data_IF_378240061989
#
_entry.id   IF_378240061989
#
_cell.length_a   1.000
_cell.length_b   1.000
_cell.length_c   1.000
_cell.angle_alpha   90.00
_cell.angle_beta   90.00
_cell.angle_gamma   90.00
#
_symmetry.space_group_name_H-M   'P 1'
#
loop_
_entity.id
_entity.type
_entity.pdbx_description
1 polymer ?
#
# COMPACT_ATOMS: atom_id res chain seq x y z
N UNK A 1 -24.85 10.01 -1.00
CA UNK A 1 -24.20 8.91 -0.54
C UNK A 1 -22.63 9.17 -1.08
N UNK A 2 -22.07 9.14 0.57
CA UNK A 2 -20.68 9.05 0.13
C UNK A 2 -19.89 7.96 -0.18
N UNK A 3 -19.02 8.50 -1.24
CA UNK A 3 -18.15 7.07 -2.87
C UNK A 3 -17.31 6.80 -1.39
N UNK A 4 -17.66 5.41 -1.31
CA UNK A 4 -16.40 4.80 0.04
C UNK A 4 -14.98 4.92 -0.97
N UNK A 5 -14.09 5.25 -0.46
CA UNK A 5 -12.87 5.36 -0.86
C UNK A 5 -11.95 4.06 -0.71
N UNK A 6 -11.62 3.39 -2.14
CA UNK A 6 -10.33 2.41 -1.84
C UNK A 6 -9.80 2.16 -0.79
N UNK A 7 -9.76 2.07 0.37
CA UNK A 7 -8.54 2.01 1.28
C UNK A 7 -6.71 1.45 0.87
N UNK A 8 -7.15 0.03 -0.33
CA UNK A 8 -6.17 -0.53 -0.89
C UNK A 8 -5.51 0.73 -1.77
N UNK A 9 -5.78 1.47 -2.68
CA UNK A 9 -5.09 2.49 -3.00
C UNK A 9 -4.71 4.04 -2.59
N UNK A 10 -5.23 4.01 -0.86
CA UNK A 10 -4.69 5.32 -0.47
C UNK A 10 -3.54 4.81 0.47
N UNK A 11 -2.18 5.68 0.82
CA UNK A 11 -1.29 5.29 1.72
C UNK A 11 -1.53 4.95 3.05
N UNK A 12 -0.72 3.87 3.41
CA UNK A 12 -1.47 3.41 4.28
C UNK A 12 -1.62 3.94 5.70
N UNK A 13 -2.69 3.78 6.39
CA UNK A 13 -3.05 4.36 7.91
C UNK A 13 -1.87 3.67 8.40
N UNK A 14 -0.86 4.49 9.59
CA UNK A 14 -0.25 5.17 10.10
C UNK A 14 -0.79 4.02 11.66
N UNK A 15 -2.02 3.24 11.26
CA UNK A 15 -2.52 2.34 12.63
C UNK A 15 -1.87 1.42 12.45
N UNK A 16 -1.71 0.79 13.80
CA UNK A 16 -0.86 -0.43 14.22
C UNK A 16 -1.45 -1.70 13.32
N UNK A 17 -1.32 -3.05 13.57
CA UNK A 17 -1.71 -4.01 13.18
C UNK A 17 -2.16 -4.30 11.56
N UNK A 18 -2.09 -3.61 10.56
CA UNK A 18 -2.18 -3.27 9.19
C UNK A 18 -1.84 -5.07 8.93
N UNK A 19 -2.31 -5.45 8.02
CA UNK A 19 -1.79 -6.76 7.41
C UNK A 19 -0.28 -7.06 6.53
N UNK A 20 0.29 -7.72 6.50
CA UNK A 20 1.79 -7.62 5.49
C UNK A 20 1.83 -8.76 4.93
N UNK A 21 2.28 -8.78 4.42
CA UNK A 21 2.69 -10.14 3.48
C UNK A 21 4.29 -9.99 3.00
N UNK A 22 5.44 -11.36 2.95
CA UNK A 22 6.37 -11.55 2.43
C UNK A 22 6.29 -11.14 0.81
N UNK A 23 6.86 -10.33 0.06
CA UNK A 23 7.04 -10.53 -1.45
C UNK A 23 8.08 -11.38 -1.78
N UNK A 24 7.79 -12.31 -3.02
CA UNK A 24 6.57 -11.79 -3.43
C UNK A 24 5.51 -12.86 -2.72
N UNK A 25 4.05 -12.50 -2.45
CA UNK A 25 3.05 -12.64 -1.76
C UNK A 25 3.43 -14.13 -1.38
N UNK A 26 4.34 -14.29 0.03
CA UNK A 26 4.55 -15.38 0.74
C UNK A 26 3.96 -15.74 2.29
N UNK A 27 4.25 -15.69 3.22
CA UNK A 27 4.23 -15.40 4.34
C UNK A 27 3.53 -14.05 5.17
N UNK A 28 1.81 -14.47 5.68
CA UNK A 28 1.36 -13.25 6.00
C UNK A 28 1.29 -13.35 7.24
N UNK A 29 1.35 -11.48 8.16
CA UNK A 29 1.20 -11.68 9.40
C UNK A 29 0.76 -9.40 9.65
N UNK A 30 1.06 -9.05 10.48
CA UNK A 30 0.58 -8.06 10.82
C UNK A 30 2.00 -6.93 11.58
N UNK A 31 2.02 -6.05 11.04
CA UNK A 31 2.63 -4.79 11.75
C UNK A 31 2.82 -4.63 12.94
N UNK A 32 3.39 -4.84 14.06
CA UNK A 32 3.52 -4.59 15.47
C UNK A 32 3.56 -3.40 15.71
N UNK A 33 4.84 -2.72 15.74
CA UNK A 33 4.90 -1.40 15.91
C UNK A 33 5.87 -0.87 14.78
N UNK A 34 5.49 0.40 15.40
CA UNK A 34 6.81 1.40 14.45
C UNK A 34 7.86 2.01 15.58
N UNK A 35 9.24 1.93 15.21
CA UNK A 35 10.60 2.47 15.99
C UNK A 35 11.16 3.22 15.51
N UNK A 36 11.84 4.05 15.96
CA UNK A 36 13.13 5.06 15.75
C UNK A 36 14.04 4.84 16.81
N UNK A 37 15.21 4.41 15.78
CA UNK A 37 16.49 4.39 16.92
C UNK A 37 17.22 5.39 16.82
N UNK A 38 17.74 5.69 18.28
CA UNK A 38 18.62 6.86 18.61
C UNK A 38 19.74 6.61 17.60
N UNK A 39 20.31 7.89 16.64
CA UNK A 39 21.26 8.02 16.05
C UNK A 39 20.86 7.74 14.63
N UNK A 40 19.70 7.81 13.99
CA UNK A 40 19.15 7.72 13.01
C UNK A 40 17.38 8.78 13.06
N UNK A 41 16.94 9.19 12.92
CA UNK A 41 15.89 9.90 13.40
C UNK A 41 15.13 9.83 12.17
N UNK A 42 15.80 9.89 10.70
CA UNK A 42 15.48 10.26 9.16
C UNK A 42 14.84 9.02 8.97
N UNK A 43 14.74 7.51 9.39
CA UNK A 43 14.41 6.05 9.11
C UNK A 43 13.22 6.13 10.08
N UNK A 44 12.27 5.39 9.58
CA UNK A 44 11.23 4.93 10.89
C UNK A 44 11.45 3.81 10.17
N UNK A 45 11.26 2.60 11.06
CA UNK A 45 11.40 0.87 11.22
C UNK A 45 9.73 0.43 11.86
N UNK A 46 9.79 -0.87 11.02
CA UNK A 46 8.49 -1.56 11.52
C UNK A 46 8.73 -2.93 12.53
N UNK A 47 8.31 -3.47 13.57
CA UNK A 47 8.88 -4.26 13.65
C UNK A 47 7.15 -5.58 13.30
N UNK A 48 8.04 -6.45 12.85
CA UNK A 48 7.09 -7.86 12.27
C UNK A 48 7.92 -9.36 12.72
N UNK A 49 7.10 -10.42 12.71
CA UNK A 49 7.49 -11.40 13.43
C UNK A 49 8.36 -11.96 12.59
N UNK A 50 9.44 -12.75 12.89
CA UNK A 50 10.29 -13.37 11.66
C UNK A 50 9.94 -14.36 10.98
N UNK A 51 9.15 -14.95 11.21
CA UNK A 51 8.42 -15.77 10.21
C UNK A 51 7.84 -15.52 9.64
N UNK A 52 7.32 -13.95 9.22
CA UNK A 52 6.45 -13.32 8.25
C UNK A 52 7.46 -12.99 7.47
N UNK A 53 8.41 -12.20 7.80
CA UNK A 53 9.33 -11.16 7.31
C UNK A 53 10.36 -11.77 6.56
N UNK A 54 11.04 -12.67 7.11
CA UNK A 54 12.09 -13.73 6.00
C UNK A 54 11.54 -15.49 6.13
N UNK A 55 10.45 -15.95 6.00
CA UNK A 55 9.59 -17.27 5.66
C UNK A 55 10.27 -17.50 4.64
N UNK A 56 10.78 -19.01 4.69
CA UNK A 56 11.67 -20.06 3.49
C UNK A 56 13.09 -19.67 3.71
N UNK A 57 13.70 -18.74 4.17
CA UNK A 57 15.01 -18.17 4.81
C UNK A 57 15.56 -18.45 6.12
N UNK A 58 14.93 -19.07 6.99
CA UNK A 58 15.20 -19.32 8.77
C UNK A 58 16.42 -20.20 8.78
N UNK A 59 16.69 -21.09 7.63
CA UNK A 59 17.79 -21.96 8.08
C UNK A 59 19.39 -21.33 7.83
N UNK A 60 19.08 -20.67 7.28
CA UNK A 60 20.59 -19.85 6.52
C UNK A 60 21.05 -18.75 7.14
N UNK A 61 20.43 -18.19 7.67
CA UNK A 61 21.14 -16.69 8.68
C UNK A 61 21.32 -16.54 9.68
N UNK A 62 22.46 -17.01 10.72
CA UNK A 62 22.66 -16.91 11.88
C UNK A 62 22.27 -15.56 12.38
N UNK A 63 22.27 -14.57 12.04
CA UNK A 63 21.97 -12.74 11.83
C UNK A 63 21.66 -12.29 10.47
N UNK A 64 20.84 -12.41 9.60
CA UNK A 64 19.61 -11.60 8.82
C UNK A 64 19.67 -10.15 9.04
N UNK A 65 21.18 -9.62 8.49
CA UNK A 65 21.35 -8.51 8.31
C UNK A 65 21.63 -8.17 6.46
N UNK A 66 20.75 -6.86 6.41
CA UNK A 66 20.97 -6.61 4.73
C UNK A 66 22.95 -6.63 4.00
N UNK A 67 22.75 -7.91 3.25
CA UNK A 67 23.73 -7.86 2.32
C UNK A 67 23.33 -7.48 1.00
N UNK A 68 24.51 -7.44 0.19
CA UNK A 68 23.76 -6.80 -1.32
C UNK A 68 23.27 -7.72 -1.86
N UNK A 69 21.95 -7.58 -2.64
CA UNK A 69 21.55 -8.05 -3.60
C UNK A 69 20.58 -9.61 -2.88
N UNK A 70 20.34 -9.51 -1.70
CA UNK A 70 19.41 -10.86 -0.78
C UNK A 70 18.24 -9.83 0.01
N UNK A 71 17.79 -8.76 -0.70
CA UNK A 71 16.66 -8.00 0.54
C UNK A 71 15.72 -8.90 0.43
N UNK A 72 14.41 -9.28 1.75
CA UNK A 72 13.24 -9.46 2.25
C UNK A 72 12.90 -7.90 1.87
N UNK A 73 11.56 -8.21 0.97
CA UNK A 73 10.87 -7.33 1.09
C UNK A 73 9.19 -7.62 1.61
N UNK A 74 8.69 -6.25 2.73
CA UNK A 74 7.17 -6.54 2.87
C UNK A 74 6.38 -5.73 2.28
N UNK A 75 5.42 -6.62 2.12
CA UNK A 75 4.02 -5.80 1.14
C UNK A 75 2.66 -5.42 2.12
N UNK A 76 1.99 -4.62 2.01
CA UNK A 76 0.56 -4.73 2.32
C UNK A 76 -0.29 -6.07 1.97
N UNK A 77 -0.63 -6.54 2.95
CA UNK A 77 -1.18 -7.82 2.43
C UNK A 77 -2.56 -7.72 2.15
N UNK A 78 -3.42 -6.91 1.03
CA UNK A 78 -4.90 -6.66 0.67
C UNK A 78 -5.16 -8.21 -0.18
N UNK A 79 -6.66 -8.62 0.92
CA UNK A 79 -7.47 -9.73 0.13
C UNK A 79 -7.29 -9.59 -0.91
N UNK A 80 -7.48 -10.41 -1.71
CA UNK A 80 -7.27 -10.61 -3.53
C UNK A 80 -8.51 -10.58 -3.86
N UNK A 81 -9.72 -11.12 -2.90
CA UNK A 81 -11.16 -10.39 -2.98
C UNK A 81 -11.92 -9.21 -2.93
N UNK A 82 -11.12 -8.44 -2.01
CA UNK A 82 -11.69 -7.21 -2.07
C UNK A 82 -11.03 -6.26 -3.20
N UNK A 83 -9.54 -6.83 -3.83
CA UNK A 83 -9.45 -5.99 -5.07
C UNK A 83 -10.12 -6.48 -6.16
N UNK A 84 -10.29 -7.36 -6.66
CA UNK A 84 -11.04 -8.03 -7.29
C UNK A 84 -12.71 -7.40 -7.93
N UNK A 85 -13.27 -7.04 -6.54
CA UNK A 85 -14.18 -6.29 -5.91
C UNK A 85 -13.89 -4.48 -6.17
N UNK A 86 -13.04 -4.53 -6.43
CA UNK A 86 -12.78 -3.22 -6.68
C UNK A 86 -12.19 -2.71 -8.13
N UNK A 87 -11.93 -3.64 -8.52
CA UNK A 87 -11.14 -4.12 -10.08
C UNK A 87 -12.97 -4.13 -11.13
N UNK A 88 -13.53 -4.85 -10.32
CA UNK A 88 -14.91 -4.77 -11.30
C UNK A 88 -15.89 -3.75 -10.79
N UNK A 89 -15.90 -3.03 -10.07
CA UNK A 89 -16.21 -1.69 -9.81
C UNK A 89 -15.70 -0.84 -10.42
N UNK A 90 -14.68 -0.57 -10.62
CA UNK A 90 -13.95 0.26 -11.71
C UNK A 90 -14.28 -0.04 -12.93
N UNK A 91 -14.34 -1.39 -13.47
CA UNK A 91 -14.65 -1.63 -14.65
C UNK A 91 -15.88 -1.20 -15.14
N UNK A 92 -17.09 -1.29 -14.02
CA UNK A 92 -18.23 -0.83 -14.49
C UNK A 92 -18.65 0.48 -14.61
N UNK A 93 -17.90 1.11 -13.97
CA UNK A 93 -17.49 2.58 -13.72
C UNK A 93 -17.24 3.52 -15.35
N UNK A 94 -16.13 2.58 -15.45
CA UNK A 94 -15.31 2.48 -16.97
C UNK A 94 -16.89 2.39 -18.47
N UNK A 95 -17.46 1.44 -18.04
CA UNK A 95 -18.32 1.20 -18.70
C UNK A 95 -19.28 2.07 -19.32
N UNK A 96 -19.96 2.08 -17.74
CA UNK A 96 -21.04 3.71 -17.75
C UNK A 96 -20.23 4.80 -18.37
N UNK A 97 -19.50 5.16 -18.42
CA UNK A 97 -18.94 6.35 -18.69
C UNK A 97 -18.52 6.70 -20.18
N UNK A 98 -17.85 5.23 -20.74
CA UNK A 98 -18.21 5.05 -22.34
C UNK A 98 -19.41 4.94 -22.90
N UNK A 99 -19.87 4.42 -22.26
CA UNK A 99 -21.65 4.69 -22.84
C UNK A 99 -22.25 5.94 -22.84
N UNK A 100 -22.25 6.62 -21.62
CA UNK A 100 -22.49 8.13 -21.52
C UNK A 100 -21.90 8.88 -22.81
N UNK A 101 -20.79 9.00 -22.96
CA UNK A 101 -20.02 9.81 -24.00
C UNK A 101 -20.53 8.85 -25.41
N UNK A 102 -20.98 7.79 -25.77
CA UNK A 102 -21.48 7.22 -26.81
C UNK A 102 -22.75 8.22 -26.99
N UNK A 103 -23.95 7.90 -26.16
CA UNK A 103 -24.99 8.87 -25.82
C UNK A 103 -24.81 10.01 -26.03
N UNK A 104 -23.85 10.82 -25.39
CA UNK A 104 -23.49 12.76 -25.75
C UNK A 104 -23.30 12.86 -27.07
N UNK A 105 -22.34 11.89 -27.97
CA UNK A 105 -21.86 11.63 -29.19
C UNK A 105 -22.97 12.25 -30.33
N UNK A 106 -23.86 10.84 -29.83
CA UNK A 106 -25.12 10.75 -30.95
C UNK A 106 -26.23 12.05 -30.41
N UNK A 107 -26.38 12.09 -29.16
CA UNK A 107 -27.12 13.64 -29.42
C UNK A 107 -26.30 14.72 -30.61
N UNK A 108 -25.29 14.86 -29.92
CA UNK A 108 -24.85 16.38 -30.59
C UNK A 108 -24.51 16.05 -32.07
N UNK A 109 -24.78 15.19 -32.58
CA UNK A 109 -24.93 14.70 -34.09
C UNK A 109 -26.00 14.83 -34.42
N UNK A 110 -27.30 14.37 -33.83
CA UNK A 110 -29.03 14.51 -33.70
C UNK A 110 -28.85 16.18 -33.90
N UNK A 111 -28.32 16.84 -33.00
CA UNK A 111 -28.50 18.54 -32.70
C UNK A 111 -27.92 19.10 -34.16
N UNK A 112 -26.70 18.87 -34.85
CA UNK A 112 -25.82 19.39 -36.21
C UNK A 112 -26.82 18.99 -37.12
N UNK A 113 -27.96 18.25 -37.03
CA UNK A 113 -29.12 18.11 -38.28
C UNK A 113 -29.54 19.04 -37.93
N UNK A 114 -29.77 19.97 -37.41
CA UNK A 114 -30.85 21.39 -36.36
C UNK A 114 -30.15 22.39 -36.75
N UNK A 115 -30.43 23.53 -37.37
CA UNK A 115 -29.68 24.58 -37.08
C UNK A 115 -30.83 25.36 -36.26
N UNK A 116 -31.71 25.17 -35.31
CA UNK A 116 -32.51 25.99 -34.50
C UNK A 116 -31.79 25.51 -33.00
N UNK A 117 -30.91 24.94 -32.41
CA UNK A 117 -30.61 23.73 -31.13
C UNK A 117 -28.84 24.09 -31.22
N UNK A 118 -28.13 25.58 -31.51
CA UNK A 118 -26.79 25.65 -31.29
C UNK A 118 -26.57 25.46 -29.76
N UNK A 119 -27.74 26.60 -28.82
CA UNK A 119 -27.61 26.53 -27.91
C UNK A 119 -27.66 25.16 -27.04
N UNK A 120 -28.15 24.15 -27.38
CA UNK A 120 -28.43 22.89 -27.08
C UNK A 120 -26.83 22.57 -27.34
N UNK A 121 -26.36 22.37 -28.52
CA UNK A 121 -25.09 21.55 -29.06
C UNK A 121 -24.11 21.95 -28.50
N UNK A 122 -23.61 23.35 -27.82
CA UNK A 122 -22.72 23.85 -27.00
C UNK A 122 -22.76 23.37 -25.50
N UNK A 123 -24.11 23.06 -24.72
CA UNK A 123 -24.01 22.82 -23.69
C UNK A 123 -23.92 21.01 -23.88
N UNK A 124 -24.57 20.10 -24.89
CA UNK A 124 -23.57 18.79 -24.89
C UNK A 124 -22.14 18.71 -24.86
N UNK A 125 -21.70 19.43 -26.04
CA UNK A 125 -20.60 19.67 -25.95
C UNK A 125 -19.58 19.77 -24.78
N UNK A 126 -20.14 20.86 -24.19
CA UNK A 126 -19.14 20.56 -22.32
C UNK A 126 -19.25 19.65 -21.35
N UNK A 127 -20.64 18.82 -21.69
CA UNK A 127 -20.56 17.61 -20.88
C UNK A 127 -20.06 16.65 -21.58
N UNK A 128 -20.12 16.44 -22.80
CA UNK A 128 -19.12 15.28 -23.48
C UNK A 128 -17.50 15.85 -23.29
N UNK A 129 -16.77 16.89 -22.83
CA UNK A 129 -15.79 17.35 -22.40
C UNK A 129 -15.60 16.90 -20.54
N UNK A 130 -16.42 16.71 -19.77
CA UNK A 130 -16.90 16.67 -18.74
C UNK A 130 -16.44 15.08 -18.42
N UNK A 131 -17.50 14.59 -19.39
CA UNK A 131 -17.31 13.05 -19.57
C UNK A 131 -15.71 12.21 -19.90
N UNK A 132 -15.55 13.12 -20.85
CA UNK A 132 -14.54 12.54 -21.13
C UNK A 132 -13.07 12.91 -20.41
N UNK A 133 -13.07 13.90 -19.28
CA UNK A 133 -12.34 14.13 -18.75
C UNK A 133 -12.39 12.92 -17.57
N UNK A 134 -13.62 13.02 -16.97
CA UNK A 134 -14.19 11.86 -16.02
C UNK A 134 -13.15 10.51 -16.61
N UNK A 135 -13.52 9.56 -18.03
CA UNK A 135 -12.82 8.41 -18.65
C UNK A 135 -11.61 8.76 -18.41
N UNK A 136 -10.80 9.61 -18.58
CA UNK A 136 -9.61 9.54 -18.49
C UNK A 136 -9.04 9.31 -16.62
N UNK A 137 -10.03 10.00 -15.69
CA UNK A 137 -9.24 9.90 -14.60
C UNK A 137 -9.94 8.62 -13.90
N UNK A 138 -10.71 7.73 -14.45
CA UNK A 138 -11.39 6.41 -14.17
C UNK A 138 -10.42 5.48 -15.25
N UNK A 139 -9.67 5.77 -15.95
CA UNK A 139 -8.85 4.41 -16.86
C UNK A 139 -7.18 5.03 -16.23
N UNK A 140 -6.91 5.85 -15.72
CA UNK A 140 -5.95 6.20 -15.31
C UNK A 140 -6.14 5.32 -13.63
N UNK A 141 -7.02 5.56 -12.82
CA UNK A 141 -6.91 4.98 -11.44
C UNK A 141 -7.22 2.88 -11.69
N UNK A 142 -8.06 2.84 -12.82
CA UNK A 142 -7.96 1.29 -13.22
C UNK A 142 -6.54 0.62 -13.90
N UNK A 143 -6.01 1.51 -15.31
CA UNK A 143 -4.31 1.08 -15.39
C UNK A 143 -3.53 1.11 -13.92
N UNK A 144 -3.77 1.82 -13.36
CA UNK A 144 -2.62 1.68 -12.01
C UNK A 144 -2.84 1.02 -10.83
N UNK A 145 -4.57 0.70 -11.29
CA UNK A 145 -4.37 -0.67 -9.79
C UNK A 145 -4.60 -1.85 -10.63
N UNK A 146 -4.11 -2.33 -11.39
CA UNK A 146 -3.68 -3.47 -12.19
C UNK A 146 -1.95 -3.64 -11.77
N UNK A 147 -1.49 -2.43 -11.52
CA UNK A 147 0.19 -2.94 -11.47
C UNK A 147 0.60 -2.93 -9.47
N UNK A 148 -0.33 -1.56 -9.16
CA UNK A 148 0.46 -1.28 -8.15
C UNK A 148 -0.33 -2.07 -6.43
N UNK A 149 -1.43 -2.49 -6.67
CA UNK A 149 -1.89 -2.74 -5.76
C UNK A 149 -1.85 -4.58 -5.05
N UNK A 150 -0.90 -4.95 -5.95
CA UNK A 150 -1.48 -6.47 -5.55
C UNK A 150 0.30 -6.29 -4.69
N UNK A 151 1.39 -6.04 -4.72
CA UNK A 151 2.44 -5.59 -4.76
C UNK A 151 3.56 -4.93 -3.75
N UNK A 152 2.45 -3.60 -2.97
CA UNK A 152 2.53 -2.52 -2.30
C UNK A 152 3.52 -3.02 -1.53
N UNK A 153 4.94 -2.37 -1.92
CA UNK A 153 5.96 -2.44 -1.13
C UNK A 153 6.36 -1.87 -0.29
N UNK A 154 5.95 -1.83 1.40
CA UNK A 154 6.03 -1.10 2.17
C UNK A 154 7.75 -0.77 3.10
N UNK A 155 8.57 -1.67 2.42
CA UNK A 155 9.80 -1.48 2.93
C UNK A 155 10.75 -3.09 2.60
N UNK A 156 11.62 -3.07 3.46
CA UNK A 156 12.80 -4.43 3.56
C UNK A 156 13.22 -4.85 4.88
N UNK A 157 13.45 -5.68 5.31
CA UNK A 157 14.29 -6.42 6.04
C UNK A 157 15.31 -5.97 6.51
N UNK A 158 15.97 -5.12 7.70
CA UNK A 158 16.91 -4.67 7.63
C UNK A 158 17.84 -5.40 8.40
N UNK A 159 16.87 -6.40 9.90
CA UNK A 159 17.70 -7.35 10.60
C UNK A 159 16.80 -8.14 11.17
N UNK A 160 17.31 -9.30 11.23
CA UNK A 160 16.35 -9.99 12.24
C UNK A 160 17.19 -10.94 12.59
N UNK A 161 17.21 -11.27 14.24
CA UNK A 161 18.35 -12.06 14.80
C UNK A 161 18.05 -13.74 14.42
N UNK A 162 19.58 -14.42 14.81
CA UNK A 162 19.05 -15.79 14.63
C UNK A 162 18.09 -16.85 15.74
N UNK A 163 17.14 -17.27 15.34
CA UNK A 163 16.52 -18.78 16.05
C UNK A 163 17.79 -19.89 16.56
N UNK A 164 19.00 -19.13 17.70
CA UNK A 164 19.41 -20.03 18.67
C UNK A 164 18.61 -21.71 18.89
N UNK A 165 18.74 -22.31 17.94
CA UNK A 165 18.61 -24.08 18.66
C UNK A 165 18.54 -24.17 20.29
N UNK A 166 17.29 -24.16 20.62
CA UNK A 166 17.48 -23.99 22.29
C UNK A 166 18.03 -25.27 22.63
N UNK A 167 19.31 -25.92 23.17
CA UNK A 167 19.87 -26.39 23.16
C UNK A 167 19.50 -27.04 24.64
N UNK A 168 19.25 -25.58 25.57
CA UNK A 168 19.01 -25.15 27.31
C UNK A 168 18.53 -24.56 27.77
N UNK A 169 17.96 -23.09 27.23
CA UNK A 169 17.07 -22.15 27.50
C UNK A 169 15.79 -21.60 26.56
N UNK A 170 14.59 -21.35 27.38
CA UNK A 170 13.49 -21.07 26.81
C UNK A 170 13.39 -19.88 25.67
N UNK A 171 14.58 -19.50 25.52
CA UNK A 171 15.00 -18.12 25.00
C UNK A 171 14.69 -17.76 23.47
N UNK A 172 14.18 -18.98 22.76
CA UNK A 172 13.36 -18.75 20.97
C UNK A 172 12.43 -17.96 20.80
N UNK A 173 11.46 -17.86 21.82
CA UNK A 173 10.69 -17.05 21.65
C UNK A 173 11.03 -15.77 21.38
N UNK A 174 12.36 -15.21 22.17
CA UNK A 174 12.41 -14.06 22.44
C UNK A 174 12.87 -12.97 21.27
N UNK A 175 12.97 -14.40 20.28
CA UNK A 175 13.76 -13.76 18.81
C UNK A 175 13.21 -13.85 17.52
N UNK A 176 11.76 -14.74 17.68
CA UNK A 176 10.82 -14.36 16.71
C UNK A 176 10.29 -13.01 16.54
N UNK A 177 11.48 -11.96 15.88
CA UNK A 177 11.26 -10.62 15.54
C UNK A 177 11.98 -9.96 14.24
N UNK A 178 11.67 -9.23 13.57
CA UNK A 178 12.59 -8.92 12.73
C UNK A 178 11.99 -7.23 12.51
N UNK A 179 13.06 -6.46 12.16
CA UNK A 179 13.06 -4.89 12.06
C UNK A 179 13.06 -4.73 10.50
N UNK A 180 11.99 -4.21 9.97
CA UNK A 180 11.84 -3.53 8.76
C UNK A 180 12.16 -2.07 8.55
N UNK A 181 13.10 -1.76 7.83
CA UNK A 181 13.14 -0.20 7.31
C UNK A 181 11.94 0.11 6.31
N UNK A 182 11.19 1.07 6.89
CA UNK A 182 9.94 1.25 5.93
C UNK A 182 9.99 2.35 5.19
N UNK A 183 9.54 2.44 3.50
CA UNK A 183 9.84 3.49 2.89
C UNK A 183 8.22 4.65 3.94
N UNK A 184 8.92 5.72 3.69
CA UNK A 184 7.88 6.96 4.21
C UNK A 184 7.35 7.35 2.80
N UNK A 185 7.46 7.08 1.74
CA UNK A 185 6.12 7.58 1.14
C UNK A 185 5.28 6.82 0.92
N UNK A 186 5.21 5.45 1.41
CA UNK A 186 4.14 4.68 1.42
C UNK A 186 3.54 4.99 2.45
N UNK A 187 2.94 5.87 3.47
CA UNK A 187 2.54 6.34 4.74
C UNK A 187 1.57 7.71 4.18
N UNK A 188 0.19 7.76 4.40
CA UNK A 188 -0.57 9.13 4.45
C UNK A 188 0.57 10.59 5.59
N UNK A 189 0.97 9.82 6.73
CA UNK A 189 1.07 10.58 7.76
C UNK A 189 2.12 9.54 8.55
N UNK A 190 2.89 10.55 9.29
CA UNK A 190 3.68 9.72 10.42
C UNK A 190 3.39 8.62 11.12
N UNK A 191 4.28 7.30 11.42
CA UNK A 191 3.51 6.79 12.02
C UNK A 191 3.21 6.83 13.38
N UNK A 192 1.82 6.00 13.67
CA UNK A 192 1.13 7.15 14.63
C UNK A 192 2.09 6.65 16.57
N UNK A 193 2.05 4.88 16.21
CA UNK A 193 2.44 4.63 17.62
C UNK A 193 4.16 4.34 17.66
N UNK A 194 5.21 5.24 17.94
CA UNK A 194 6.43 4.90 17.71
C UNK A 194 7.09 5.06 19.22
N UNK A 195 8.37 3.94 19.15
CA UNK A 195 9.52 3.75 20.66
C UNK A 195 10.05 4.28 20.17
N UNK A 196 10.75 5.02 20.93
CA UNK A 196 12.23 5.58 20.55
C UNK A 196 13.15 4.34 21.38
N UNK A 197 14.01 3.67 20.52
CA UNK A 197 15.12 3.04 21.45
C UNK A 197 16.32 3.57 21.19
N UNK A 198 17.14 3.51 22.71
CA UNK A 198 18.31 4.22 22.45
C UNK A 198 18.66 5.13 24.09
N UNK A 199 19.77 5.60 23.95
CA UNK A 199 19.89 6.29 25.64
C UNK A 199 19.74 7.39 25.44
N UNK A 200 18.55 8.05 26.01
CA UNK A 200 17.81 9.22 26.42
C UNK A 200 18.64 9.31 28.31
N UNK A 201 19.96 9.98 28.24
CA UNK A 201 20.46 9.69 29.78
C UNK A 201 19.29 10.16 30.99
N UNK A 202 19.49 9.05 31.55
CA UNK A 202 19.39 8.88 33.47
C UNK A 202 20.28 9.89 33.61
N UNK A 203 20.06 11.40 33.34
CA UNK A 203 20.91 12.62 34.40
C UNK A 203 20.27 12.20 36.22
N UNK A 204 21.41 11.18 36.61
CA UNK A 204 21.11 11.32 37.86
C UNK A 204 21.96 12.64 38.45
N UNK A 205 21.42 13.62 39.03
CA UNK A 205 22.43 14.40 39.59
C UNK A 205 22.68 14.65 41.38
N UNK A 206 23.66 14.27 41.03
CA UNK A 206 24.65 14.15 42.48
C UNK A 206 24.22 14.76 43.45
#
# INVERSE_FOLDING_TARGET
MAAKINEAMLPVHSSLGYPISQAPRGAEGTMGLHLQLDGDKSKTYGLASRHVAIAGKEKDVMDYKMQDGDQCHLQLAVPLSALEKCQEKLGKARHFVEHLLKRLQRRIDEFRASERDKIKANIYRSLLQYADSLKKAVDEVYTAGDTGLLERTLGHVAFSPTLASCSNSNAGFSRDWALVELSASQFNDEPENKVYIGYQGFNRSA
#
